data_IF_316405901283
#
_entry.id   IF_316405901283
#
_cell.length_a   1.000
_cell.length_b   1.000
_cell.length_c   1.000
_cell.angle_alpha   90.00
_cell.angle_beta   90.00
_cell.angle_gamma   90.00
#
_symmetry.space_group_name_H-M   'P 1'
#
loop_
_entity.id
_entity.type
_entity.pdbx_description
1 polymer ?
#
# COMPACT_ATOMS: atom_id res chain seq x y z
N UNK A 1 53.56 -39.28 10.28
CA UNK A 1 53.95 -37.37 9.70
C UNK A 1 53.21 -36.52 9.89
N UNK A 2 52.98 -35.54 10.83
CA UNK A 2 51.82 -34.84 11.07
C UNK A 2 52.76 -33.23 9.85
N UNK A 3 51.96 -32.92 8.94
CA UNK A 3 52.17 -31.32 8.46
C UNK A 3 50.94 -30.32 9.07
N UNK A 4 51.76 -29.48 10.14
CA UNK A 4 51.20 -28.46 10.60
C UNK A 4 51.57 -27.50 9.46
N UNK A 5 49.95 -27.05 9.01
CA UNK A 5 49.98 -25.83 8.46
C UNK A 5 49.83 -24.34 9.21
N UNK A 6 51.12 -23.75 8.74
CA UNK A 6 50.81 -22.21 9.81
C UNK A 6 50.40 -21.50 9.00
N UNK A 7 49.08 -21.09 9.05
CA UNK A 7 48.63 -20.21 8.57
C UNK A 7 49.33 -18.81 9.08
N UNK A 8 50.07 -17.91 8.27
CA UNK A 8 50.84 -16.82 8.53
C UNK A 8 50.19 -15.66 7.81
N UNK A 9 49.79 -14.85 9.21
CA UNK A 9 48.64 -13.39 9.07
C UNK A 9 48.90 -12.98 7.77
N UNK A 10 48.09 -12.06 6.71
CA UNK A 10 48.56 -11.33 5.83
C UNK A 10 48.12 -9.99 6.55
N UNK A 11 48.69 -8.76 6.23
CA UNK A 11 48.41 -7.75 6.29
C UNK A 11 47.37 -6.96 5.44
N UNK A 12 46.49 -6.18 6.04
CA UNK A 12 45.35 -5.54 5.17
C UNK A 12 45.47 -4.89 3.62
N UNK A 13 46.97 -4.49 3.34
CA UNK A 13 47.18 -4.42 1.99
C UNK A 13 47.28 -5.25 0.76
N UNK A 14 47.35 -6.65 1.05
CA UNK A 14 47.22 -7.54 0.58
C UNK A 14 45.72 -8.20 0.29
N UNK A 15 45.08 -8.07 0.98
CA UNK A 15 43.62 -8.34 0.56
C UNK A 15 43.07 -7.35 -0.44
N UNK A 16 43.26 -6.06 -1.08
CA UNK A 16 42.90 -5.63 -2.05
C UNK A 16 43.30 -5.96 -3.35
N UNK A 17 44.52 -6.09 -3.24
CA UNK A 17 45.21 -6.91 -4.58
C UNK A 17 44.77 -7.92 -5.24
N UNK A 18 44.64 -8.86 -4.04
CA UNK A 18 43.53 -10.59 -4.07
C UNK A 18 42.06 -10.09 -4.90
N UNK A 19 41.37 -9.21 -3.75
CA UNK A 19 40.49 -9.08 -4.27
C UNK A 19 40.22 -8.47 -6.07
N UNK A 20 41.13 -7.38 -6.44
CA UNK A 20 40.63 -6.96 -7.75
C UNK A 20 41.57 -7.83 -9.15
N UNK A 21 42.69 -9.42 -8.33
CA UNK A 21 42.84 -10.46 -8.90
C UNK A 21 42.08 -11.49 -9.17
N UNK A 22 41.36 -11.08 -7.88
CA UNK A 22 39.95 -12.43 -7.89
C UNK A 22 38.61 -12.21 -8.83
N UNK A 23 38.61 -10.61 -8.85
CA UNK A 23 37.29 -10.17 -9.86
C UNK A 23 37.38 -9.99 -11.13
N UNK A 24 38.88 -10.02 -11.57
CA UNK A 24 39.01 -10.33 -13.06
C UNK A 24 39.21 -11.65 -13.74
N UNK A 25 39.11 -12.24 -12.62
CA UNK A 25 39.19 -14.06 -12.68
C UNK A 25 38.07 -14.33 -12.70
N UNK A 26 36.94 -13.80 -12.06
CA UNK A 26 35.65 -13.93 -12.14
C UNK A 26 34.98 -13.65 -13.50
N UNK A 27 35.45 -12.51 -13.75
CA UNK A 27 34.86 -11.69 -15.19
C UNK A 27 35.36 -12.95 -15.86
N UNK A 28 36.38 -12.94 -16.10
CA UNK A 28 36.58 -13.88 -17.23
C UNK A 28 36.06 -15.54 -17.35
N UNK A 29 35.59 -15.85 -16.12
CA UNK A 29 35.07 -16.83 -15.91
C UNK A 29 33.61 -16.85 -16.26
N UNK A 30 32.80 -16.15 -16.46
CA UNK A 30 31.40 -15.43 -16.21
C UNK A 30 31.58 -15.26 -18.02
N UNK A 31 32.87 -15.33 -19.02
CA UNK A 31 32.47 -15.45 -20.26
C UNK A 31 32.83 -16.14 -20.99
N UNK A 32 33.25 -17.79 -20.45
CA UNK A 32 33.59 -18.81 -21.31
C UNK A 32 32.93 -20.32 -20.69
N UNK A 33 31.63 -20.31 -20.11
CA UNK A 33 31.27 -20.91 -19.25
C UNK A 33 29.42 -21.19 -20.21
N UNK A 34 29.56 -21.56 -21.31
CA UNK A 34 28.41 -21.88 -22.29
C UNK A 34 27.93 -23.18 -21.09
N UNK A 35 26.52 -23.04 -21.41
CA UNK A 35 25.64 -24.37 -20.58
C UNK A 35 25.36 -25.06 -21.91
N UNK A 36 26.61 -26.21 -21.52
CA UNK A 36 26.66 -27.25 -22.23
C UNK A 36 25.74 -28.48 -21.07
N UNK A 37 24.62 -29.00 -20.88
CA UNK A 37 24.09 -29.76 -20.29
C UNK A 37 24.16 -31.25 -20.89
N UNK A 38 25.81 -31.64 -20.32
CA UNK A 38 26.19 -32.63 -20.74
C UNK A 38 25.63 -33.89 -19.41
N UNK A 39 24.54 -35.16 -19.97
CA UNK A 39 24.31 -35.76 -19.19
C UNK A 39 25.39 -36.51 -18.05
N UNK A 40 26.15 -35.79 -17.83
CA UNK A 40 26.79 -36.93 -16.14
C UNK A 40 26.27 -36.80 -15.09
N UNK A 41 25.58 -37.65 -14.69
CA UNK A 41 25.64 -37.80 -13.18
C UNK A 41 26.04 -36.74 -12.12
N UNK A 42 25.21 -35.79 -11.40
CA UNK A 42 26.01 -34.90 -10.61
C UNK A 42 25.28 -35.22 -9.18
N UNK A 43 26.26 -34.90 -8.52
CA UNK A 43 26.62 -34.40 -7.18
C UNK A 43 26.09 -33.36 -6.91
N UNK A 44 24.98 -33.29 -5.53
CA UNK A 44 24.28 -32.24 -5.20
C UNK A 44 24.76 -31.78 -3.60
N UNK A 45 25.89 -30.64 -3.53
CA UNK A 45 26.10 -30.34 -2.59
C UNK A 45 24.70 -29.42 -1.75
N UNK A 46 24.10 -29.85 -1.01
CA UNK A 46 23.86 -28.71 -0.07
C UNK A 46 24.03 -28.54 1.77
N UNK A 47 23.74 -27.65 1.85
CA UNK A 47 23.95 -27.14 3.33
C UNK A 47 22.91 -25.60 3.73
N UNK A 48 22.36 -26.19 4.77
CA UNK A 48 21.28 -25.33 5.68
C UNK A 48 22.06 -24.65 6.17
N UNK A 49 22.18 -22.91 6.15
CA UNK A 49 23.24 -22.09 6.82
C UNK A 49 22.29 -20.61 7.61
N UNK A 50 22.74 -20.22 8.11
CA UNK A 50 22.07 -19.19 9.10
C UNK A 50 22.14 -17.58 8.90
N UNK A 51 21.96 -17.14 8.10
CA UNK A 51 23.14 -15.46 7.57
C UNK A 51 21.94 -14.58 8.10
N UNK A 52 22.60 -13.30 8.79
CA UNK A 52 21.73 -12.66 8.77
C UNK A 52 21.56 -11.21 7.98
N UNK A 53 21.74 -11.73 7.09
CA UNK A 53 21.41 -10.91 5.52
C UNK A 53 21.21 -11.56 4.97
N UNK A 54 20.40 -10.45 3.53
CA UNK A 54 19.74 -11.67 2.48
C UNK A 54 20.99 -12.10 1.34
N UNK A 55 21.56 -13.58 1.46
CA UNK A 55 22.68 -13.29 0.24
C UNK A 55 22.06 -12.77 -1.27
N UNK A 56 23.17 -12.64 -1.79
CA UNK A 56 23.31 -12.11 -3.26
C UNK A 56 23.93 -13.19 -4.05
N UNK A 57 25.40 -13.44 -4.04
CA UNK A 57 25.93 -14.13 -4.63
C UNK A 57 26.95 -15.20 -3.26
N UNK A 58 27.20 -16.44 -4.24
CA UNK A 58 27.75 -17.18 -3.93
C UNK A 58 28.67 -18.50 -3.92
N UNK A 59 29.63 -19.06 -3.49
CA UNK A 59 30.81 -19.80 -4.36
C UNK A 59 31.34 -21.07 -3.37
N UNK A 60 31.06 -22.09 -3.71
CA UNK A 60 31.56 -23.14 -3.15
C UNK A 60 32.59 -23.79 -3.88
N UNK A 61 33.86 -23.73 -2.86
CA UNK A 61 35.31 -24.20 -3.05
C UNK A 61 35.36 -26.06 -2.85
N UNK A 62 35.07 -26.36 -3.42
CA UNK A 62 34.84 -27.96 -3.45
C UNK A 62 36.17 -28.58 -4.02
N UNK A 63 37.22 -29.73 -2.87
CA UNK A 63 37.87 -30.33 -2.82
C UNK A 63 37.56 -31.82 -3.07
N UNK A 64 37.63 -32.09 -4.13
CA UNK A 64 37.52 -34.29 -4.14
C UNK A 64 38.61 -34.70 -3.98
N UNK A 65 38.32 -35.44 -3.11
CA UNK A 65 39.58 -36.73 -2.67
C UNK A 65 41.31 -36.11 -2.56
N UNK A 66 41.25 -34.65 -2.28
CA UNK A 66 42.51 -34.07 -2.08
C UNK A 66 43.25 -33.52 -3.51
N UNK A 67 42.23 -33.52 -4.16
CA UNK A 67 42.53 -32.56 -5.56
C UNK A 67 42.57 -31.40 -5.32
N UNK A 68 43.16 -30.27 -6.35
CA UNK A 68 42.82 -28.62 -6.65
C UNK A 68 41.31 -28.67 -6.68
N UNK A 69 40.66 -27.99 -5.42
CA UNK A 69 39.51 -27.02 -5.11
C UNK A 69 39.17 -26.16 -6.77
N UNK A 70 37.87 -27.27 -6.73
CA UNK A 70 37.20 -26.13 -8.07
C UNK A 70 36.05 -25.44 -7.60
N UNK A 71 35.79 -24.29 -7.95
CA UNK A 71 34.88 -23.08 -7.59
C UNK A 71 33.68 -23.82 -8.41
N UNK A 72 32.40 -23.05 -7.53
CA UNK A 72 30.91 -23.83 -8.11
C UNK A 72 30.23 -22.35 -7.70
N UNK A 73 29.08 -22.51 -8.57
CA UNK A 73 28.14 -21.16 -8.03
C UNK A 73 27.07 -21.38 -7.21
N UNK A 74 27.15 -20.99 -5.85
CA UNK A 74 26.28 -21.34 -4.62
C UNK A 74 24.69 -20.93 -5.79
N UNK A 75 23.77 -21.75 -5.33
CA UNK A 75 22.25 -21.52 -5.26
C UNK A 75 21.50 -20.96 -4.05
N UNK A 76 20.74 -20.22 -4.16
CA UNK A 76 20.22 -20.06 -2.42
C UNK A 76 18.32 -19.82 -3.06
N UNK A 77 18.17 -20.89 -1.68
CA UNK A 77 16.15 -20.77 -1.60
C UNK A 77 15.97 -20.56 -0.56
N UNK A 78 15.51 -19.78 0.34
CA UNK A 78 15.06 -19.32 1.47
C UNK A 78 14.38 -20.70 1.82
N UNK A 79 14.45 -20.85 3.15
CA UNK A 79 13.54 -21.99 4.35
C UNK A 79 12.56 -21.24 4.35
N UNK A 80 11.68 -22.24 4.43
CA UNK A 80 9.85 -22.34 5.32
C UNK A 80 10.08 -22.39 6.88
N UNK A 81 11.19 -22.62 7.51
CA UNK A 81 11.25 -23.48 8.79
C UNK A 81 12.21 -22.43 9.83
N UNK A 82 12.61 -21.51 9.42
CA UNK A 82 12.85 -20.85 10.22
C UNK A 82 13.68 -19.05 9.81
N UNK A 83 13.03 -17.59 9.93
CA UNK A 83 13.34 -17.12 9.47
C UNK A 83 15.19 -16.43 9.37
N UNK A 84 15.29 -15.96 8.53
CA UNK A 84 17.37 -15.95 7.83
C UNK A 84 17.91 -17.23 7.95
N UNK A 85 17.21 -18.14 7.59
CA UNK A 85 17.44 -19.56 7.15
C UNK A 85 17.25 -20.27 5.79
N UNK A 86 18.14 -20.56 5.10
CA UNK A 86 18.73 -20.57 3.98
C UNK A 86 19.15 -21.72 3.11
N UNK A 87 18.89 -22.82 2.41
CA UNK A 87 19.50 -23.87 1.70
C UNK A 87 20.04 -23.53 0.33
N UNK A 88 21.26 -23.89 0.38
CA UNK A 88 22.54 -23.47 -0.21
C UNK A 88 23.25 -24.50 -0.89
N UNK A 89 22.81 -24.89 -2.27
CA UNK A 89 23.44 -25.46 -3.01
C UNK A 89 24.51 -25.56 -3.98
N UNK A 90 25.16 -26.11 -4.42
CA UNK A 90 25.44 -26.19 -6.27
C UNK A 90 25.46 -27.63 -6.95
N UNK A 91 25.76 -27.67 -7.74
CA UNK A 91 25.86 -28.94 -8.62
C UNK A 91 27.11 -29.17 -9.19
N UNK A 92 27.98 -30.59 -8.54
CA UNK A 92 29.27 -30.59 -8.80
C UNK A 92 28.96 -32.02 -9.95
N UNK A 93 29.88 -32.26 -11.37
CA UNK A 93 30.03 -32.68 -11.70
C UNK A 93 30.34 -34.81 -10.83
N UNK A 94 29.96 -35.34 -10.96
CA UNK A 94 29.92 -36.75 -10.49
C UNK A 94 30.70 -37.35 -10.86
N UNK A 95 31.61 -37.92 -10.05
CA UNK A 95 33.31 -38.84 -11.18
C UNK A 95 32.91 -40.10 -10.03
N UNK A 96 32.99 -41.52 -10.44
CA UNK A 96 32.22 -42.49 -9.51
C UNK A 96 33.64 -42.92 -8.87
N UNK A 97 35.00 -42.49 -9.32
CA UNK A 97 36.08 -42.81 -8.20
C UNK A 97 35.70 -41.55 -6.73
N UNK A 98 35.38 -40.61 -6.83
CA UNK A 98 35.24 -39.31 -5.48
C UNK A 98 34.42 -40.16 -4.67
N UNK A 99 35.64 -40.24 -3.85
CA UNK A 99 34.78 -41.21 -2.26
C UNK A 99 34.58 -39.52 -1.15
N UNK A 100 35.26 -39.11 -1.62
CA UNK A 100 35.20 -37.90 -0.08
C UNK A 100 34.87 -36.54 -0.92
N UNK A 101 34.34 -35.61 -0.81
CA UNK A 101 34.32 -34.19 -0.83
C UNK A 101 34.00 -33.36 0.64
N UNK A 102 35.17 -32.53 -0.12
CA UNK A 102 35.38 -31.27 1.01
C UNK A 102 35.08 -30.49 0.18
N UNK A 103 34.48 -29.07 1.34
CA UNK A 103 33.48 -28.35 0.81
C UNK A 103 33.68 -26.78 1.52
N UNK A 104 33.78 -25.49 0.83
CA UNK A 104 33.93 -24.32 1.46
C UNK A 104 32.65 -23.49 1.42
N UNK A 105 32.32 -22.74 1.92
CA UNK A 105 31.46 -21.83 1.42
C UNK A 105 31.52 -20.38 1.53
N UNK A 106 31.28 -19.12 0.44
CA UNK A 106 31.67 -17.89 0.86
C UNK A 106 30.28 -17.43 0.32
N UNK A 107 29.62 -16.90 1.10
CA UNK A 107 27.92 -15.99 0.95
C UNK A 107 28.29 -14.51 0.70
N UNK A 108 28.22 -14.19 -0.25
CA UNK A 108 27.83 -12.31 -0.48
C UNK A 108 26.46 -11.92 -0.38
N UNK A 109 26.05 -10.60 0.38
CA UNK A 109 25.14 -10.58 0.70
C UNK A 109 25.41 -8.66 -0.06
N UNK A 110 23.84 -8.63 -0.77
CA UNK A 110 23.87 -7.32 -1.63
C UNK A 110 24.33 -6.15 -0.38
N UNK A 111 24.08 -5.95 0.87
CA UNK A 111 24.88 -4.63 1.53
C UNK A 111 26.21 -4.60 1.87
N UNK A 112 27.26 -5.33 0.66
CA UNK A 112 28.58 -5.47 1.30
C UNK A 112 28.60 -6.35 2.31
N UNK A 113 27.69 -7.18 3.33
CA UNK A 113 28.11 -7.74 3.93
C UNK A 113 28.51 -9.59 3.70
N UNK A 114 29.40 -9.86 4.29
CA UNK A 114 30.23 -11.28 3.95
C UNK A 114 29.65 -12.73 5.03
N UNK A 115 29.92 -13.53 4.78
CA UNK A 115 29.82 -14.60 5.34
C UNK A 115 30.72 -15.70 4.96
N UNK A 116 31.52 -16.24 5.92
CA UNK A 116 32.61 -17.76 5.76
C UNK A 116 32.21 -18.90 6.12
N UNK A 117 32.09 -20.16 5.74
CA UNK A 117 31.66 -21.11 6.64
C UNK A 117 32.72 -22.03 6.28
N UNK A 118 33.23 -22.35 7.14
CA UNK A 118 34.66 -23.60 7.28
C UNK A 118 34.38 -24.88 6.58
N UNK A 119 35.54 -25.16 5.90
CA UNK A 119 35.29 -26.39 4.69
C UNK A 119 34.37 -27.21 6.36
N UNK A 120 33.97 -28.72 4.91
CA UNK A 120 33.26 -29.71 5.83
C UNK A 120 33.04 -30.77 5.17
N UNK A 121 33.71 -32.09 5.42
CA UNK A 121 34.13 -32.88 4.60
C UNK A 121 33.16 -33.92 4.70
N UNK A 122 32.35 -34.35 3.25
CA UNK A 122 31.29 -35.06 3.28
C UNK A 122 31.82 -36.93 2.61
N UNK A 123 31.96 -37.27 3.55
CA UNK A 123 31.54 -39.01 2.55
C UNK A 123 30.71 -39.23 1.99
N UNK A 124 31.08 -39.59 0.59
CA UNK A 124 29.70 -40.24 -0.20
C UNK A 124 29.82 -41.58 -0.05
N UNK A 125 28.85 -42.24 0.49
CA UNK A 125 28.94 -43.45 1.06
C UNK A 125 27.96 -44.03 -0.09
N UNK A 126 28.83 -45.05 -0.62
CA UNK A 126 28.59 -45.99 -1.94
C UNK A 126 26.83 -46.56 -1.83
N UNK A 127 25.87 -46.02 -1.04
CA UNK A 127 24.36 -46.16 -1.14
C UNK A 127 23.61 -45.13 -0.83
N UNK A 128 23.18 -44.51 -1.79
CA UNK A 128 21.96 -43.95 -2.39
C UNK A 128 21.85 -43.66 -3.06
N UNK A 129 21.61 -44.46 -4.62
CA UNK A 129 20.99 -44.21 -5.42
C UNK A 129 19.87 -43.63 -5.93
N UNK A 130 19.39 -42.34 -6.27
CA UNK A 130 18.66 -41.60 -6.52
C UNK A 130 17.14 -41.93 -6.73
N UNK A 131 16.55 -43.27 -6.71
CA UNK A 131 15.18 -43.86 -6.44
C UNK A 131 14.43 -43.55 -5.70
N UNK A 132 14.74 -43.12 -4.48
CA UNK A 132 14.19 -42.34 -3.20
C UNK A 132 14.14 -40.92 -3.79
N UNK A 133 14.46 -40.17 -4.57
CA UNK A 133 14.72 -38.84 -4.95
C UNK A 133 13.50 -38.76 -6.23
N UNK A 134 13.52 -39.37 -7.07
CA UNK A 134 12.24 -39.51 -8.10
C UNK A 134 11.32 -39.76 -7.71
N UNK A 135 10.78 -40.56 -6.63
CA UNK A 135 9.43 -41.22 -6.29
C UNK A 135 8.87 -40.13 -5.20
N UNK A 136 10.05 -39.20 -4.58
CA UNK A 136 9.35 -38.04 -3.66
C UNK A 136 9.31 -36.83 -4.63
N UNK A 137 9.66 -36.37 -5.84
CA UNK A 137 9.69 -35.89 -6.25
C UNK A 137 8.43 -35.73 -7.02
N UNK A 138 7.57 -37.04 -7.83
CA UNK A 138 6.63 -37.64 -8.17
C UNK A 138 5.44 -36.77 -6.96
N UNK A 139 5.98 -37.45 -5.93
CA UNK A 139 4.71 -36.86 -4.60
C UNK A 139 4.56 -35.86 -4.79
N UNK A 140 5.79 -34.67 -4.73
CA UNK A 140 5.69 -33.70 -4.41
C UNK A 140 5.36 -32.56 -5.38
N UNK A 141 5.22 -33.49 -6.59
CA UNK A 141 4.46 -33.05 -8.60
C UNK A 141 3.09 -32.87 -7.52
N UNK A 142 2.69 -34.08 -7.71
CA UNK A 142 0.97 -34.41 -7.55
C UNK A 142 0.64 -33.72 -6.39
N UNK A 143 1.43 -33.46 -5.21
CA UNK A 143 0.77 -32.71 -4.07
C UNK A 143 0.27 -31.53 -4.70
N UNK A 144 1.69 -30.54 -5.24
CA UNK A 144 1.31 -29.19 -6.00
C UNK A 144 0.34 -29.19 -6.27
N UNK A 145 0.11 -30.20 -7.72
CA UNK A 145 -1.00 -30.19 -8.76
C UNK A 145 -2.22 -30.08 -7.97
N UNK A 146 -2.70 -31.16 -7.16
CA UNK A 146 -3.42 -31.14 -5.98
C UNK A 146 -3.79 -29.99 -5.45
N UNK A 147 -3.17 -29.31 -5.12
CA UNK A 147 -3.34 -27.76 -4.38
C UNK A 147 -3.91 -26.77 -5.40
N UNK A 148 -2.54 -26.76 -6.29
CA UNK A 148 -3.47 -25.88 -7.27
C UNK A 148 -4.75 -26.15 -8.21
N UNK A 149 -4.86 -26.93 -8.15
CA UNK A 149 -6.71 -27.64 -8.54
C UNK A 149 -7.77 -26.98 -7.18
N UNK A 150 -7.06 -27.01 -6.20
CA UNK A 150 -7.90 -26.88 -5.05
C UNK A 150 -8.10 -25.50 -4.87
N UNK A 151 -7.24 -24.56 -5.28
CA UNK A 151 -7.24 -23.08 -5.40
C UNK A 151 -7.86 -22.05 -6.68
N UNK A 152 -7.33 -23.33 -7.82
CA UNK A 152 -8.41 -22.92 -8.72
C UNK A 152 -9.94 -23.31 -8.37
N UNK A 153 -10.49 -23.91 -7.96
CA UNK A 153 -11.84 -24.42 -7.17
C UNK A 153 -12.13 -23.27 -6.64
N UNK A 154 -11.27 -22.72 -5.79
CA UNK A 154 -11.53 -21.71 -4.35
C UNK A 154 -11.88 -19.82 -5.40
N UNK A 155 -10.92 -20.07 -6.17
CA UNK A 155 -10.67 -18.81 -7.16
C UNK A 155 -11.93 -18.47 -7.84
N UNK A 156 -12.48 -19.61 -8.36
CA UNK A 156 -13.67 -19.56 -9.05
C UNK A 156 -15.07 -19.30 -8.28
N UNK A 157 -15.19 -20.22 -7.49
CA UNK A 157 -16.09 -19.90 -6.25
C UNK A 157 -16.23 -18.75 -5.54
N UNK A 158 -15.21 -18.45 -5.65
CA UNK A 158 -14.91 -16.61 -5.42
C UNK A 158 -15.11 -15.64 -6.17
N UNK A 159 -14.92 -15.73 -7.69
CA UNK A 159 -15.46 -15.10 -8.91
C UNK A 159 -16.92 -15.22 -8.98
N UNK A 160 -17.01 -16.38 -8.38
CA UNK A 160 -18.84 -16.36 -9.20
C UNK A 160 -19.06 -15.46 -7.81
N UNK A 161 -19.27 -15.84 -6.25
CA UNK A 161 -19.59 -14.89 -5.35
C UNK A 161 -19.53 -13.29 -5.43
N UNK A 162 -18.24 -12.79 -6.53
CA UNK A 162 -18.44 -11.22 -6.41
C UNK A 162 -18.98 -11.04 -7.60
N UNK A 163 -18.85 -11.97 -8.60
CA UNK A 163 -20.30 -11.56 -9.62
C UNK A 163 -21.31 -11.04 -8.89
N UNK A 164 -21.82 -12.60 -8.18
CA UNK A 164 -23.33 -12.15 -7.39
C UNK A 164 -23.55 -10.87 -6.35
N UNK A 165 -22.69 -10.60 -5.84
CA UNK A 165 -22.58 -9.39 -5.00
C UNK A 165 -22.63 -7.86 -6.30
N UNK A 166 -22.22 -8.15 -7.35
CA UNK A 166 -22.31 -7.12 -8.29
C UNK A 166 -23.51 -6.68 -8.54
N UNK A 167 -24.19 -8.13 -9.11
CA UNK A 167 -25.54 -8.00 -10.05
C UNK A 167 -25.94 -7.41 -8.70
N UNK A 168 -26.14 -7.87 -7.41
CA UNK A 168 -27.05 -7.57 -6.43
C UNK A 168 -26.81 -5.93 -6.27
N UNK A 169 -25.58 -5.24 -5.91
CA UNK A 169 -25.34 -3.83 -5.82
C UNK A 169 -25.88 -3.02 -7.04
N UNK A 170 -25.96 -3.93 -7.97
CA UNK A 170 -26.51 -3.00 -9.68
C UNK A 170 -28.31 -3.23 -9.05
N UNK A 171 -28.81 -4.17 -9.15
CA UNK A 171 -29.99 -4.43 -8.36
C UNK A 171 -30.59 -3.38 -7.27
N UNK A 172 -29.90 -2.75 -6.38
CA UNK A 172 -30.08 -2.46 -5.75
C UNK A 172 -29.54 -0.64 -5.58
N UNK A 173 -28.59 -0.40 -6.49
CA UNK A 173 -28.70 0.53 -7.36
C UNK A 173 -29.71 1.52 -8.44
N UNK A 174 -30.33 0.29 -8.65
CA UNK A 174 -31.35 0.38 -10.24
C UNK A 174 -32.69 0.95 -9.17
N UNK A 175 -33.22 0.30 -7.81
CA UNK A 175 -33.58 -0.19 -6.77
C UNK A 175 -33.76 1.70 -5.93
N UNK A 176 -32.63 2.14 -5.73
CA UNK A 176 -32.20 3.57 -5.63
C UNK A 176 -32.79 4.19 -6.69
N UNK A 177 -32.38 4.47 -7.56
CA UNK A 177 -32.55 5.22 -8.56
C UNK A 177 -34.47 5.64 -9.02
N UNK A 178 -34.70 4.36 -8.69
CA UNK A 178 -36.61 4.29 -8.79
C UNK A 178 -37.16 5.02 -7.73
N UNK A 179 -36.47 5.04 -6.70
CA UNK A 179 -37.25 5.69 -5.22
C UNK A 179 -37.05 7.19 -5.49
N UNK A 180 -35.72 7.57 -5.94
CA UNK A 180 -35.43 9.13 -6.46
C UNK A 180 -36.67 9.40 -7.23
N UNK A 181 -36.43 8.75 -8.48
CA UNK A 181 -37.74 9.50 -8.91
C UNK A 181 -39.02 9.07 -8.60
N UNK A 182 -39.52 8.53 -7.68
CA UNK A 182 -40.78 8.93 -7.19
C UNK A 182 -40.80 9.62 -5.84
N UNK A 183 -40.19 9.76 -5.15
CA UNK A 183 -39.78 11.24 -4.52
C UNK A 183 -40.39 12.61 -5.48
N UNK A 184 -39.25 12.64 -6.66
CA UNK A 184 -39.33 13.36 -7.10
C UNK A 184 -40.63 13.72 -7.75
N UNK A 185 -41.17 12.56 -8.62
CA UNK A 185 -42.85 12.74 -9.03
C UNK A 185 -43.38 12.96 -8.02
N UNK A 186 -44.03 12.59 -6.75
CA UNK A 186 -44.33 12.94 -5.75
C UNK A 186 -44.34 14.66 -5.54
N UNK A 187 -43.18 14.82 -5.34
CA UNK A 187 -43.13 16.74 -5.26
C UNK A 187 -43.54 17.28 -6.19
N UNK A 188 -43.36 17.30 -7.65
CA UNK A 188 -44.34 17.48 -8.43
C UNK A 188 -45.55 17.55 -8.74
N UNK A 189 -45.98 16.64 -8.32
CA UNK A 189 -47.18 16.42 -7.91
C UNK A 189 -48.09 17.35 -7.13
N UNK A 190 -47.66 17.55 -6.17
CA UNK A 190 -47.95 18.15 -5.03
C UNK A 190 -47.97 19.46 -5.07
N UNK A 191 -46.34 20.16 -6.05
CA UNK A 191 -46.28 21.38 -6.79
C UNK A 191 -47.65 21.71 -7.46
N UNK A 192 -47.82 20.44 -8.83
CA UNK A 192 -48.93 21.13 -9.64
C UNK A 192 -50.50 20.79 -9.25
N UNK A 193 -50.46 20.00 -7.89
CA UNK A 193 -51.97 20.36 -7.09
C UNK A 193 -52.30 21.60 -6.70
N UNK A 194 -50.93 22.31 -5.94
CA UNK A 194 -50.95 23.41 -5.24
C UNK A 194 -51.10 24.81 -6.85
N UNK A 195 -50.29 24.34 -7.66
CA UNK A 195 -50.49 25.33 -8.83
C UNK A 195 -52.09 25.52 -9.48
N UNK A 196 -52.53 23.95 -9.52
CA UNK A 196 -54.18 24.21 -9.88
C UNK A 196 -55.06 24.95 -8.70
N UNK A 197 -54.75 24.50 -7.83
CA UNK A 197 -55.66 25.75 -6.44
C UNK A 197 -55.40 27.56 -6.62
N UNK A 198 -54.50 27.53 -7.20
CA UNK A 198 -53.77 28.85 -7.25
C UNK A 198 -54.60 29.23 -8.40
N UNK A 199 -54.40 28.70 -9.73
CA UNK A 199 -55.07 28.99 -10.60
C UNK A 199 -56.64 29.23 -10.39
N UNK A 200 -57.14 28.14 -9.67
CA UNK A 200 -58.90 28.05 -9.17
C UNK A 200 -58.97 29.33 -8.50
N UNK A 201 -58.33 29.66 -7.78
CA UNK A 201 -58.67 31.01 -7.05
C UNK A 201 -58.09 32.19 -7.53
N UNK A 202 -57.25 32.18 -8.80
CA UNK A 202 -57.21 33.67 -9.66
C UNK A 202 -58.27 33.83 -10.24
N UNK A 203 -58.92 32.40 -10.66
CA UNK A 203 -60.04 32.79 -11.88
C UNK A 203 -61.35 33.19 -10.90
N UNK A 204 -61.42 32.61 -9.85
CA UNK A 204 -62.67 33.03 -9.10
C UNK A 204 -62.48 34.62 -8.29
N UNK A 205 -61.56 35.14 -7.91
CA UNK A 205 -60.96 36.14 -7.95
C UNK A 205 -61.42 36.93 -8.88
N UNK A 206 -60.96 36.47 -10.44
CA UNK A 206 -61.21 37.55 -11.79
C UNK A 206 -62.52 37.36 -11.37
N UNK A 207 -63.32 36.36 -11.58
CA UNK A 207 -64.80 36.24 -11.59
C UNK A 207 -65.32 37.55 -10.85
N UNK A 208 -64.61 37.30 -9.28
CA UNK A 208 -65.07 38.59 -8.45
C UNK A 208 -65.42 39.47 -8.91
N UNK A 209 -64.12 40.10 -9.23
CA UNK A 209 -63.34 41.63 -9.83
C UNK A 209 -64.21 42.31 -10.70
N UNK A 210 -64.63 41.30 -11.77
CA UNK A 210 -65.58 41.42 -12.83
C UNK A 210 -67.15 41.97 -12.71
N UNK A 211 -68.13 41.29 -12.20
CA UNK A 211 -68.67 41.40 -11.54
C UNK A 211 -69.47 42.57 -10.32
N UNK A 212 -68.00 43.13 -9.59
CA UNK A 212 -68.40 44.67 -9.14
C UNK A 212 -68.51 45.40 -10.37
N UNK A 213 -69.53 46.54 -9.25
CA UNK A 213 -69.45 47.62 -9.93
C UNK A 213 -68.00 48.03 -10.10
N UNK A 214 -67.05 49.06 -10.63
CA UNK A 214 -66.70 49.76 -10.33
C UNK A 214 -66.35 50.98 -8.95
N UNK A 215 -65.49 50.70 -8.19
CA UNK A 215 -66.24 51.49 -6.97
C UNK A 215 -65.87 53.12 -7.31
N UNK A 216 -66.97 54.04 -7.01
CA UNK A 216 -67.08 55.55 -7.16
C UNK A 216 -65.47 56.21 -6.77
N UNK A 217 -64.39 55.85 -6.36
CA UNK A 217 -63.19 56.13 -6.47
C UNK A 217 -62.05 55.26 -7.02
N UNK A 218 -62.40 54.14 -8.34
CA UNK A 218 -61.50 53.73 -9.16
C UNK A 218 -60.62 54.22 -9.59
N UNK A 219 -60.73 55.64 -10.20
CA UNK A 219 -59.19 55.97 -11.09
C UNK A 219 -58.14 56.05 -9.59
N UNK A 220 -58.46 56.53 -8.64
CA UNK A 220 -58.03 57.35 -7.67
C UNK A 220 -57.20 56.14 -6.69
N UNK A 221 -57.65 54.94 -6.63
CA UNK A 221 -57.37 53.72 -5.99
C UNK A 221 -56.45 52.79 -6.85
N UNK A 222 -56.84 53.03 -8.51
CA UNK A 222 -55.90 52.21 -9.39
C UNK A 222 -54.52 53.19 -9.11
N UNK A 223 -54.94 53.92 -9.19
CA UNK A 223 -53.27 55.22 -9.07
C UNK A 223 -52.61 54.98 -8.01
N UNK A 224 -53.43 54.76 -6.88
CA UNK A 224 -52.67 54.50 -5.53
C UNK A 224 -52.04 52.74 -5.58
N UNK A 225 -53.09 52.40 -5.96
CA UNK A 225 -51.96 50.41 -5.96
C UNK A 225 -50.95 50.19 -6.68
N UNK A 226 -51.35 50.62 -8.06
CA UNK A 226 -49.55 51.01 -8.98
C UNK A 226 -48.56 51.66 -8.62
N UNK A 227 -49.12 52.97 -7.96
CA UNK A 227 -47.82 53.17 -7.00
C UNK A 227 -47.04 52.68 -5.89
N UNK A 228 -48.10 51.83 -5.49
CA UNK A 228 -48.06 50.91 -4.34
C UNK A 228 -47.22 49.41 -4.90
N UNK A 229 -47.30 48.92 -6.27
CA UNK A 229 -46.72 47.64 -7.01
C UNK A 229 -45.50 48.59 -7.40
N UNK A 230 -45.52 49.83 -8.03
CA UNK A 230 -43.75 49.95 -8.14
C UNK A 230 -43.37 49.96 -7.09
N UNK A 231 -43.48 50.15 -6.10
CA UNK A 231 -42.98 50.32 -4.31
C UNK A 231 -42.04 48.94 -3.92
N UNK A 232 -43.75 47.82 -4.64
CA UNK A 232 -43.10 46.40 -3.88
C UNK A 232 -42.20 45.87 -5.13
N UNK A 233 -42.18 46.41 -6.47
CA UNK A 233 -41.41 45.98 -7.31
C UNK A 233 -39.99 46.19 -7.19
N UNK A 234 -40.27 47.70 -6.65
CA UNK A 234 -38.62 48.15 -6.15
C UNK A 234 -37.86 47.57 -4.67
N UNK A 235 -38.67 47.39 -3.98
CA UNK A 235 -38.56 46.27 -2.82
C UNK A 235 -38.10 45.37 -2.85
N UNK A 236 -38.74 44.78 -4.45
CA UNK A 236 -38.22 43.04 -4.55
C UNK A 236 -37.43 42.65 -5.24
N UNK A 237 -36.79 44.01 -5.87
CA UNK A 237 -35.50 44.03 -6.83
C UNK A 237 -34.69 44.12 -5.20
N UNK A 238 -34.67 45.02 -4.91
CA UNK A 238 -33.43 45.47 -3.85
C UNK A 238 -33.29 43.95 -3.02
N UNK A 239 -34.23 43.16 -2.53
CA UNK A 239 -34.62 41.95 -2.10
C UNK A 239 -33.67 40.79 -2.96
N UNK A 240 -33.60 41.19 -4.25
CA UNK A 240 -33.33 40.02 -5.11
C UNK A 240 -31.73 40.14 -5.11
N UNK A 241 -31.57 41.64 -5.07
CA UNK A 241 -29.78 41.97 -5.31
C UNK A 241 -29.13 41.59 -3.71
N UNK A 242 -30.30 41.72 -2.59
CA UNK A 242 -29.30 41.55 -0.95
C UNK A 242 -29.17 39.92 -1.12
N UNK A 243 -30.14 38.83 -1.39
CA UNK A 243 -30.36 37.48 -1.83
C UNK A 243 -29.13 37.24 -2.70
N UNK A 244 -28.86 37.78 -3.91
CA UNK A 244 -27.85 37.58 -4.47
C UNK A 244 -26.08 37.82 -4.28
N UNK A 245 -26.58 38.88 -3.67
CA UNK A 245 -25.04 39.72 -2.51
C UNK A 245 -24.37 38.43 -1.33
N UNK A 246 -26.05 38.01 -0.39
CA UNK A 246 -25.47 36.94 0.55
C UNK A 246 -24.86 35.53 -0.55
N UNK A 247 -25.55 35.21 -1.49
CA UNK A 247 -24.89 34.18 -2.12
C UNK A 247 -23.52 33.96 -2.55
N UNK A 248 -23.47 35.26 -2.83
CA UNK A 248 -21.83 35.53 -3.43
C UNK A 248 -21.16 35.75 -2.19
N UNK A 249 -21.47 36.38 -1.16
CA UNK A 249 -20.96 36.64 0.08
C UNK A 249 -20.57 34.51 0.78
N UNK A 250 -21.37 34.42 0.78
CA UNK A 250 -21.50 32.84 0.81
C UNK A 250 -20.86 31.71 0.24
N UNK A 251 -20.96 31.97 -0.89
CA UNK A 251 -19.47 31.15 -1.95
C UNK A 251 -18.65 31.75 -1.97
N UNK A 252 -17.87 33.25 -1.56
CA UNK A 252 -16.78 33.52 -1.42
C UNK A 252 -16.13 32.88 -0.02
N UNK A 253 -17.14 32.88 0.94
CA UNK A 253 -16.83 32.24 2.58
C UNK A 253 -16.32 30.74 2.26
N UNK A 254 -17.17 30.09 1.47
CA UNK A 254 -17.41 28.61 1.29
C UNK A 254 -15.76 28.35 1.09
N UNK A 255 -15.31 29.27 -0.43
CA UNK A 255 -13.74 29.25 -1.24
C UNK A 255 -12.87 29.01 0.19
N UNK A 256 -12.82 30.29 0.92
CA UNK A 256 -11.97 30.45 1.47
C UNK A 256 -12.02 29.02 2.96
N UNK A 257 -13.14 28.63 3.24
CA UNK A 257 -12.84 27.63 4.01
C UNK A 257 -12.55 26.00 3.24
N UNK A 258 -12.79 26.19 1.81
CA UNK A 258 -11.99 25.29 0.84
C UNK A 258 -10.38 25.29 0.97
N UNK A 259 -9.90 26.83 0.69
CA UNK A 259 -8.44 26.92 0.79
C UNK A 259 -8.32 26.96 2.23
N UNK A 260 -8.66 27.01 3.21
CA UNK A 260 -8.29 26.71 4.33
C UNK A 260 -7.66 25.05 4.29
N UNK A 261 -9.33 24.03 4.48
CA UNK A 261 -9.15 22.62 4.74
C UNK A 261 -7.92 22.56 3.40
N UNK A 262 -8.31 22.60 2.20
CA UNK A 262 -6.78 22.10 1.44
C UNK A 262 -5.51 22.82 1.50
N UNK A 263 -5.10 23.83 2.57
CA UNK A 263 -3.85 24.17 3.31
C UNK A 263 -3.43 23.35 4.09
N UNK A 264 -4.45 23.21 5.20
CA UNK A 264 -4.50 22.06 6.33
C UNK A 264 -4.83 20.65 5.51
N UNK A 265 -4.56 20.54 4.59
CA UNK A 265 -4.52 18.77 4.37
C UNK A 265 -2.86 18.29 3.46
N UNK A 266 -2.40 19.52 3.31
CA UNK A 266 -0.87 19.56 2.88
C UNK A 266 0.05 19.75 3.83
N UNK A 267 -0.59 19.85 4.97
CA UNK A 267 0.56 19.68 5.94
C UNK A 267 0.61 18.81 7.05
N UNK A 268 1.36 17.68 6.74
CA UNK A 268 1.64 16.64 7.53
C UNK A 268 1.05 16.32 8.81
N UNK A 269 0.40 15.44 9.18
CA UNK A 269 -0.12 15.18 10.35
C UNK A 269 0.70 14.47 11.53
N UNK A 270 2.17 14.48 11.13
CA UNK A 270 3.24 14.06 11.81
C UNK A 270 3.96 14.87 12.27
N UNK A 271 4.18 16.05 11.52
CA UNK A 271 4.54 17.34 11.72
C UNK A 271 4.06 18.66 12.04
N UNK A 272 2.11 18.47 12.44
CA UNK A 272 2.00 18.91 13.37
C UNK A 272 1.61 18.33 14.88
N UNK A 273 1.79 17.05 14.90
CA UNK A 273 1.86 16.67 16.08
C UNK A 273 3.27 16.47 16.86
N UNK A 274 4.81 16.55 15.92
CA UNK A 274 6.15 17.41 16.43
C UNK A 274 5.74 18.03 16.96
N UNK A 275 5.53 18.99 15.93
CA UNK A 275 5.12 20.76 16.93
C UNK A 275 4.61 20.84 18.08
N UNK A 276 3.29 20.32 17.63
CA UNK A 276 2.54 20.20 19.28
C UNK A 276 3.53 19.46 20.30
N UNK A 277 4.09 18.61 20.06
CA UNK A 277 4.91 17.97 21.58
C UNK A 277 6.00 18.74 21.53
N UNK A 278 6.65 19.42 20.38
CA UNK A 278 7.73 20.40 20.82
C UNK A 278 7.12 21.71 21.66
N UNK A 279 5.87 22.06 21.22
CA UNK A 279 4.95 23.12 22.49
C UNK A 279 4.83 22.58 23.64
N UNK A 280 4.12 21.29 24.17
CA UNK A 280 4.10 21.09 24.67
C UNK A 280 5.51 20.70 25.79
N UNK A 281 6.25 20.20 25.22
CA UNK A 281 7.46 20.60 25.97
C UNK A 281 8.16 21.58 26.29
N UNK A 282 8.47 22.48 25.70
CA UNK A 282 8.71 23.94 26.06
C UNK A 282 7.61 24.51 27.04
N UNK A 283 6.77 24.22 26.35
CA UNK A 283 5.47 24.73 28.08
C UNK A 283 6.00 23.85 29.64
N UNK A 284 5.98 22.73 29.40
CA UNK A 284 7.04 21.93 30.63
C UNK A 284 8.16 22.49 30.98
N UNK A 285 8.96 22.60 30.26
CA UNK A 285 10.25 23.43 30.68
C UNK A 285 10.13 24.85 31.40
N UNK A 286 8.83 25.76 30.37
CA UNK A 286 8.65 26.76 31.17
C UNK A 286 7.93 26.76 32.71
N UNK A 287 6.77 25.91 32.88
CA UNK A 287 6.28 25.69 34.00
C UNK A 287 7.30 24.82 34.88
N UNK A 288 8.50 24.36 34.99
CA UNK A 288 9.12 24.02 35.19
C UNK A 288 10.60 25.04 35.51
N UNK A 289 10.66 26.01 34.64
CA UNK A 289 11.85 27.38 34.77
C UNK A 289 11.34 28.34 35.68
N UNK A 290 10.40 28.66 35.46
CA UNK A 290 8.80 29.42 35.81
C UNK A 290 8.02 29.25 37.13
N UNK A 291 7.96 27.70 37.43
CA UNK A 291 7.51 27.53 38.92
C UNK A 291 5.94 27.90 38.73
N UNK A 292 5.41 28.17 38.06
CA UNK A 292 3.68 28.41 37.73
C UNK A 292 2.70 27.72 38.73
N UNK A 293 2.70 28.19 40.24
CA UNK A 293 2.86 28.29 41.38
C UNK A 293 1.24 27.20 41.61
N UNK A 294 1.62 26.21 42.61
CA UNK A 294 0.11 25.60 43.24
C UNK A 294 -0.66 26.40 42.87
N UNK A 295 -2.05 25.81 42.57
CA UNK A 295 -3.21 26.33 42.93
C UNK A 295 -3.71 25.88 44.22
N UNK A 296 -3.15 27.56 44.91
CA UNK A 296 -3.70 26.97 46.90
C UNK A 296 -4.76 28.53 46.62
N UNK A 297 -5.60 28.05 46.51
CA UNK A 297 -6.98 28.93 47.27
C UNK A 297 -6.98 30.70 47.05
N UNK A 298 -7.97 30.85 46.40
CA UNK A 298 -8.61 32.18 46.33
C UNK A 298 -8.59 33.05 44.77
N UNK A 299 -9.39 32.42 43.51
CA UNK A 299 -9.43 33.31 42.69
C UNK A 299 -10.23 33.58 41.45
N UNK A 300 -11.58 34.11 42.41
CA UNK A 300 -12.43 34.92 41.39
C UNK A 300 -12.25 35.74 40.35
N UNK A 301 -12.38 34.87 39.09
CA UNK A 301 -12.54 35.69 37.99
C UNK A 301 -13.48 37.32 38.02
N UNK A 302 -12.87 38.20 38.44
CA UNK A 302 -14.11 39.83 38.53
C UNK A 302 -13.41 39.89 37.03
N UNK A 303 -13.90 40.46 36.42
CA UNK A 303 -14.67 41.03 34.55
C UNK A 303 -14.23 42.28 35.09
N UNK A 304 -13.43 43.46 34.77
CA UNK A 304 -13.92 45.00 34.65
C UNK A 304 -13.98 45.15 33.18
#
# INVERSE_FOLDING_TARGET
>A
MMLRFVWQFCTPKRVGEMVLRGAALLLAAISLGGLEADAQSNIIVDKVVQLSFKPAEGIFFVSADGNQPMLYSAQFVASSAAPNEWLVGARIPSNPEIRTVEFSLIVWGADQNSALFPPVTWELAEHENFESSDKNLERYVSQRRDLLRSWEVQTRAQEDSLRRLRDDAETIGNFGRILEAQDDLSKTEAQLQDLIRDAGNLQLFLSLARSRSTPRNYLKREFELTQQLSSLTDVAKDAESSEHTRRATGQGDLGKKLAIIESTRMDNLEDLEQRLNEVRRRRQELERKFGVMDEDQYGNVVIH
#
